data_IF_052902225634
#
_entry.id   IF_052902225634
#
_cell.length_a   1.000
_cell.length_b   1.000
_cell.length_c   1.000
_cell.angle_alpha   90.00
_cell.angle_beta   90.00
_cell.angle_gamma   90.00
#
_symmetry.space_group_name_H-M   'P 1'
#
loop_
_entity.id
_entity.type
_entity.pdbx_description
1 polymer ?
#
# COMPACT_ATOMS: atom_id res chain seq x y z
N UNK A 1 29.27 13.79 19.56
CA UNK A 1 28.67 12.81 20.04
C UNK A 1 27.47 11.78 19.97
N UNK A 2 27.33 11.26 18.51
CA UNK A 2 26.17 11.03 17.95
C UNK A 2 25.56 9.56 18.76
N UNK A 3 24.45 9.75 19.95
CA UNK A 3 23.88 8.32 20.13
C UNK A 3 23.53 7.92 19.07
N UNK A 4 24.15 6.36 18.89
CA UNK A 4 23.43 5.47 17.89
C UNK A 4 22.16 4.78 18.67
N UNK A 5 21.29 5.50 17.97
CA UNK A 5 19.58 4.96 18.59
C UNK A 5 19.91 3.64 17.97
N UNK A 6 20.32 2.40 18.58
CA UNK A 6 20.29 0.93 18.20
C UNK A 6 18.46 0.82 18.10
N UNK A 7 17.53 0.68 17.32
CA UNK A 7 16.42 0.25 17.10
C UNK A 7 16.44 -0.80 17.05
N UNK A 8 16.59 -1.24 18.36
CA UNK A 8 16.32 -3.10 18.46
C UNK A 8 14.40 -3.21 18.02
N UNK A 9 14.13 -3.70 16.68
CA UNK A 9 13.30 -3.87 16.73
C UNK A 9 13.56 -5.82 16.82
N UNK A 10 13.24 -5.91 18.00
CA UNK A 10 13.63 -7.37 18.44
C UNK A 10 13.39 -8.37 16.60
N UNK A 11 13.70 -9.29 16.10
CA UNK A 11 13.42 -10.52 15.08
C UNK A 11 12.34 -11.31 16.11
N UNK A 12 11.40 -10.63 15.77
CA UNK A 12 10.03 -11.62 15.96
C UNK A 12 10.53 -12.59 15.34
N UNK A 13 11.19 -13.63 15.97
CA UNK A 13 11.04 -14.97 16.01
C UNK A 13 9.02 -14.92 16.16
N UNK A 14 8.65 -15.08 15.16
CA UNK A 14 7.08 -14.86 15.43
C UNK A 14 6.24 -16.52 15.88
N UNK A 15 6.56 -16.20 17.10
CA UNK A 15 6.28 -17.34 18.00
C UNK A 15 4.38 -17.61 17.54
N UNK A 16 4.13 -18.27 16.56
CA UNK A 16 2.85 -18.36 15.85
C UNK A 16 1.96 -17.81 16.89
N UNK A 17 0.96 -16.57 16.71
CA UNK A 17 -0.10 -15.79 17.89
C UNK A 17 -0.98 -17.24 17.14
N UNK A 18 -1.82 -16.97 18.58
CA UNK A 18 -2.68 -18.05 18.17
C UNK A 18 -3.66 -17.13 17.84
N UNK A 19 -4.97 -17.85 16.73
CA UNK A 19 -5.96 -17.30 16.58
C UNK A 19 -6.75 -16.37 17.41
N UNK A 20 -6.93 -16.56 18.79
CA UNK A 20 -7.44 -16.29 19.42
C UNK A 20 -6.41 -14.84 20.12
N UNK A 21 -5.27 -15.36 20.05
CA UNK A 21 -4.33 -13.60 20.61
C UNK A 21 -5.29 -12.39 19.40
N UNK A 22 -4.66 -13.11 18.35
CA UNK A 22 -5.00 -12.20 16.70
C UNK A 22 -6.89 -11.21 16.78
N UNK A 23 -7.57 -12.24 17.63
CA UNK A 23 -8.41 -11.51 17.79
C UNK A 23 -9.12 -10.70 18.75
N UNK A 24 -8.09 -11.32 19.86
CA UNK A 24 -8.25 -10.34 21.18
C UNK A 24 -7.33 -9.19 20.96
N UNK A 25 -6.24 -8.70 20.01
CA UNK A 25 -5.33 -8.11 19.92
C UNK A 25 -6.44 -6.66 18.23
N UNK A 26 -7.21 -7.73 17.98
CA UNK A 26 -7.53 -6.59 16.63
C UNK A 26 -9.15 -5.85 17.61
N UNK A 27 -9.71 -6.94 18.29
CA UNK A 27 -11.16 -6.39 18.76
C UNK A 27 -10.93 -5.72 20.64
N UNK A 28 -9.84 -6.12 21.32
CA UNK A 28 -9.81 -5.21 22.47
C UNK A 28 -9.88 -6.55 23.46
N UNK A 29 -9.89 -6.28 25.07
CA UNK A 29 -10.30 -7.36 25.49
C UNK A 29 -11.49 -7.57 26.29
N UNK A 30 -11.88 -6.02 26.36
CA UNK A 30 -13.38 -5.78 26.72
C UNK A 30 -14.36 -6.69 25.95
N UNK A 31 -14.50 -6.60 24.58
CA UNK A 31 -15.20 -6.87 23.68
C UNK A 31 -14.98 -8.66 23.16
N UNK A 32 -13.41 -8.76 23.37
CA UNK A 32 -13.27 -9.88 23.43
C UNK A 32 -13.88 -11.30 24.88
N UNK A 33 -13.75 -10.60 26.06
CA UNK A 33 -14.44 -11.24 27.22
C UNK A 33 -15.67 -11.25 26.83
N UNK A 34 -16.65 -10.03 26.48
CA UNK A 34 -17.90 -10.04 25.95
C UNK A 34 -18.62 -10.88 25.31
N UNK A 35 -17.55 -11.26 24.10
CA UNK A 35 -18.05 -12.01 23.34
C UNK A 35 -17.57 -13.61 23.20
N UNK A 36 -16.93 -14.02 24.13
CA UNK A 36 -16.40 -15.13 24.10
C UNK A 36 -16.69 -16.62 23.77
N UNK A 37 -17.87 -16.88 24.02
CA UNK A 37 -18.37 -18.21 23.47
C UNK A 37 -18.46 -17.90 22.27
N UNK A 38 -18.67 -16.93 21.56
CA UNK A 38 -19.40 -17.26 20.10
C UNK A 38 -17.97 -16.67 19.28
N UNK A 39 -16.99 -16.19 19.71
CA UNK A 39 -15.59 -16.17 19.48
C UNK A 39 -15.24 -17.41 18.98
N UNK A 40 -14.91 -18.27 20.68
CA UNK A 40 -14.50 -20.02 20.25
C UNK A 40 -15.52 -20.66 19.78
N UNK A 41 -16.84 -20.38 19.29
CA UNK A 41 -17.52 -21.17 18.22
C UNK A 41 -17.54 -20.88 16.92
N UNK A 42 -16.99 -19.75 16.51
CA UNK A 42 -16.86 -18.99 14.93
C UNK A 42 -15.01 -19.51 14.78
N UNK A 43 -14.16 -20.01 15.92
CA UNK A 43 -13.07 -20.26 15.49
C UNK A 43 -12.51 -21.40 15.98
N UNK A 44 -13.16 -22.35 16.48
CA UNK A 44 -13.23 -23.28 16.80
C UNK A 44 -12.48 -24.50 15.81
N UNK A 45 -12.26 -24.54 14.82
CA UNK A 45 -11.61 -25.10 13.54
C UNK A 45 -9.89 -23.95 13.08
N UNK A 46 -9.56 -23.71 14.03
CA UNK A 46 -8.41 -22.63 13.91
C UNK A 46 -7.46 -22.61 12.72
N UNK A 47 -7.35 -23.83 12.55
CA UNK A 47 -6.53 -24.48 11.16
C UNK A 47 -7.16 -23.59 9.87
N UNK A 48 -8.42 -23.48 9.73
CA UNK A 48 -8.95 -22.80 8.62
C UNK A 48 -8.11 -20.89 8.66
N UNK A 49 -7.88 -20.51 9.68
CA UNK A 49 -7.74 -18.93 9.47
C UNK A 49 -5.93 -18.67 9.52
N UNK A 50 -5.27 -19.87 8.85
CA UNK A 50 -4.05 -19.97 8.31
C UNK A 50 -3.64 -19.69 7.01
N UNK A 51 -2.70 -19.64 6.34
CA UNK A 51 -2.37 -19.53 5.05
C UNK A 51 -1.19 -19.17 4.77
N UNK A 52 -0.26 -20.64 4.35
CA UNK A 52 0.97 -20.87 4.34
C UNK A 52 1.58 -20.87 5.79
N UNK A 53 1.00 -21.19 6.96
CA UNK A 53 1.87 -21.27 8.17
C UNK A 53 1.30 -19.94 8.84
N UNK A 54 1.09 -18.97 8.26
CA UNK A 54 0.86 -17.49 8.93
C UNK A 54 -0.82 -17.43 9.08
N UNK A 55 -1.20 -16.27 9.98
CA UNK A 55 -2.65 -16.28 10.33
C UNK A 55 -2.93 -15.45 9.13
N UNK A 56 -4.22 -15.78 8.07
CA UNK A 56 -5.02 -15.00 7.83
C UNK A 56 -5.75 -13.66 8.07
N UNK A 57 -4.86 -12.51 8.66
CA UNK A 57 -6.14 -11.62 8.98
C UNK A 57 -6.88 -10.90 8.51
N UNK A 58 -7.05 -11.25 6.39
CA UNK A 58 -8.41 -10.62 6.15
C UNK A 58 -9.64 -12.07 6.29
N UNK A 59 -9.40 -13.17 6.67
CA UNK A 59 -10.48 -14.08 6.90
C UNK A 59 -10.72 -13.61 8.49
N UNK A 60 -9.63 -13.72 9.68
CA UNK A 60 -10.12 -13.35 10.89
C UNK A 60 -10.91 -12.24 10.72
N UNK A 61 -10.83 -10.70 10.16
CA UNK A 61 -11.44 -9.75 9.75
C UNK A 61 -13.03 -9.79 9.33
N UNK A 62 -12.81 -10.88 8.38
CA UNK A 62 -14.30 -10.72 7.89
C UNK A 62 -15.48 -11.82 8.81
N UNK A 63 -14.74 -12.65 8.99
CA UNK A 63 -15.61 -13.58 10.12
C UNK A 63 -16.46 -12.84 11.66
N UNK A 64 -15.42 -11.92 12.10
CA UNK A 64 -15.56 -10.39 13.03
C UNK A 64 -16.39 -9.07 12.27
N UNK A 65 -16.22 -9.25 11.39
CA UNK A 65 -17.33 -8.25 10.39
C UNK A 65 -18.60 -8.92 10.12
N UNK A 66 -18.88 -10.01 9.82
CA UNK A 66 -19.92 -10.70 9.58
C UNK A 66 -20.47 -10.95 10.56
N UNK A 67 -19.83 -11.46 11.98
CA UNK A 67 -20.70 -11.45 13.43
C UNK A 67 -21.31 -10.30 14.12
N UNK A 68 -20.97 -9.15 13.47
CA UNK A 68 -21.12 -7.74 13.95
C UNK A 68 -19.92 -7.74 15.34
N UNK A 69 -18.68 -8.16 15.42
CA UNK A 69 -18.13 -8.26 16.61
C UNK A 69 -16.85 -7.16 16.48
N UNK A 70 -16.78 -7.03 14.99
CA UNK A 70 -15.47 -5.89 15.10
C UNK A 70 -16.01 -5.04 15.03
N UNK A 71 -16.19 -4.10 16.21
CA UNK A 71 -16.47 -2.59 16.14
C UNK A 71 -15.81 -1.67 16.04
N UNK A 72 -15.96 -0.42 14.54
CA UNK A 72 -14.57 0.35 14.17
C UNK A 72 -15.43 1.70 14.31
N UNK A 73 -16.79 1.84 14.54
CA UNK A 73 -17.42 2.82 14.87
C UNK A 73 -16.89 3.56 16.53
N UNK A 74 -16.65 4.98 16.19
CA UNK A 74 -15.96 5.91 17.26
C UNK A 74 -16.61 6.78 17.90
N UNK A 75 -18.31 6.96 17.45
CA UNK A 75 -19.39 7.04 18.43
C UNK A 75 -19.50 9.02 17.78
N UNK A 76 -18.56 9.56 17.47
CA UNK A 76 -18.03 10.57 17.11
C UNK A 76 -16.64 10.95 16.32
N UNK A 77 -16.64 12.19 15.68
CA UNK A 77 -15.83 12.22 15.47
C UNK A 77 -13.90 12.69 16.47
N UNK A 78 -12.91 11.45 16.16
CA UNK A 78 -11.94 11.28 17.31
C UNK A 78 -10.82 11.88 16.26
N UNK A 79 -9.93 11.87 17.08
CA UNK A 79 -8.64 11.75 16.57
C UNK A 79 -7.84 9.85 16.99
N UNK A 80 -7.88 9.67 15.67
CA UNK A 80 -7.32 8.34 15.90
C UNK A 80 -5.82 8.31 15.42
N UNK A 81 -4.86 7.49 15.62
CA UNK A 81 -3.47 7.51 16.00
C UNK A 81 -3.30 6.38 15.03
N UNK A 82 -2.59 5.79 14.09
CA UNK A 82 -2.41 4.54 13.31
C UNK A 82 -0.42 4.50 13.01
N UNK A 83 -0.39 3.52 13.40
CA UNK A 83 1.12 3.12 12.94
C UNK A 83 1.32 2.08 12.17
N UNK A 84 2.31 2.24 11.02
CA UNK A 84 2.46 1.13 9.96
C UNK A 84 3.99 0.44 10.22
N UNK A 85 4.01 -0.58 9.91
CA UNK A 85 5.46 -1.19 10.39
C UNK A 85 5.44 -1.97 9.13
N UNK A 86 6.76 -1.36 7.97
CA UNK A 86 6.69 -2.35 6.77
C UNK A 86 8.01 -2.90 7.38
N UNK A 87 8.45 -4.31 6.83
CA UNK A 87 9.81 -5.53 7.05
C UNK A 87 10.12 -4.77 6.08
N UNK A 88 10.22 -4.20 4.87
CA UNK A 88 11.03 -4.01 3.96
C UNK A 88 10.55 -2.90 2.89
N UNK A 89 11.46 -2.64 1.79
CA UNK A 89 11.27 -1.63 1.02
C UNK A 89 10.41 -0.84 0.88
N UNK A 90 10.70 0.59 2.08
CA UNK A 90 10.14 1.71 2.68
C UNK A 90 9.37 2.92 1.65
N UNK A 91 10.40 3.18 0.65
CA UNK A 91 10.00 4.22 -0.46
C UNK A 91 8.23 3.58 -1.00
N UNK A 92 8.43 1.88 -1.70
CA UNK A 92 7.56 1.42 -2.31
C UNK A 92 6.45 0.92 -1.39
N UNK A 93 6.61 0.66 0.28
CA UNK A 93 5.54 0.83 1.04
C UNK A 93 4.93 1.99 1.86
N UNK A 94 5.47 3.29 1.77
CA UNK A 94 5.22 4.49 2.07
C UNK A 94 4.10 5.02 0.84
N UNK A 95 4.56 4.98 -0.51
CA UNK A 95 3.65 4.95 -1.24
C UNK A 95 2.09 4.45 -1.69
N UNK A 96 2.65 2.99 -1.07
CA UNK A 96 1.45 1.97 -1.45
C UNK A 96 0.40 2.48 -0.56
N UNK A 97 0.46 2.54 0.65
CA UNK A 97 -0.31 2.98 1.74
C UNK A 97 -0.45 4.31 1.48
N UNK A 98 -0.03 5.44 1.16
CA UNK A 98 -0.39 6.73 1.38
C UNK A 98 -1.76 6.29 -0.07
N UNK A 99 -1.71 5.72 -1.36
CA UNK A 99 -2.76 5.22 -2.08
C UNK A 99 -3.66 4.61 -1.70
N UNK A 100 -3.25 3.70 -0.85
CA UNK A 100 -4.36 2.54 -0.34
C UNK A 100 -5.47 3.51 0.46
N UNK A 101 -4.68 4.41 1.16
CA UNK A 101 -5.34 5.23 2.29
C UNK A 101 -6.61 5.80 2.15
N UNK A 102 -6.10 6.47 0.74
CA UNK A 102 -7.21 7.66 -0.22
C UNK A 102 -8.21 6.92 -0.77
N UNK A 103 -7.98 5.35 -1.40
CA UNK A 103 -9.11 4.58 -2.28
C UNK A 103 -10.21 4.30 -0.86
N UNK A 104 -9.25 4.31 0.13
CA UNK A 104 -9.99 4.18 1.76
C UNK A 104 -11.32 5.22 2.24
N UNK A 105 -10.52 6.07 1.81
CA UNK A 105 -11.47 7.57 2.23
C UNK A 105 -10.38 8.47 3.22
N UNK A 106 -9.39 8.14 3.19
CA UNK A 106 -8.53 8.88 3.91
C UNK A 106 -7.48 9.51 3.86
N UNK A 107 -8.12 10.83 3.48
CA UNK A 107 -6.92 11.84 2.31
C UNK A 107 -6.34 12.89 3.59
N UNK A 108 -6.79 13.35 4.79
CA UNK A 108 -6.70 14.31 5.42
C UNK A 108 -5.92 13.87 6.75
N UNK A 109 -4.66 12.97 6.43
CA UNK A 109 -3.84 12.39 7.23
C UNK A 109 -2.56 13.40 7.95
N UNK A 110 -2.87 13.53 8.35
CA UNK A 110 -1.44 13.99 9.14
C UNK A 110 -0.30 13.12 9.72
N UNK A 111 0.81 13.00 8.58
CA UNK A 111 2.41 12.74 9.58
C UNK A 111 2.89 12.67 10.85
N UNK A 112 2.96 11.96 11.94
CA UNK A 112 3.50 12.22 13.07
C UNK A 112 5.08 11.91 13.35
N UNK A 113 5.20 11.05 12.19
CA UNK A 113 6.69 10.13 12.83
C UNK A 113 6.89 9.23 11.17
N UNK A 114 8.24 9.27 10.97
CA UNK A 114 8.57 8.33 9.78
C UNK A 114 9.85 7.98 9.64
N UNK A 115 10.05 6.93 9.74
CA UNK A 115 11.15 6.04 10.93
C UNK A 115 11.70 5.05 9.54
N UNK A 116 12.89 5.41 9.21
CA UNK A 116 13.56 4.22 8.38
C UNK A 116 14.46 3.85 8.84
N UNK A 117 14.90 1.82 9.54
CA UNK A 117 16.49 1.77 9.83
C UNK A 117 16.08 0.08 9.14
N UNK A 118 17.16 -0.16 8.70
CA UNK A 118 17.71 -1.31 8.35
C UNK A 118 16.52 -2.02 7.01
N UNK A 119 16.21 -0.99 5.73
CA UNK A 119 15.20 -1.59 5.03
C UNK A 119 13.59 -1.29 5.87
N UNK A 120 13.63 -1.06 6.68
CA UNK A 120 11.82 -1.29 7.29
C UNK A 120 11.40 0.18 7.29
N UNK A 121 10.14 0.28 7.39
CA UNK A 121 9.63 1.52 7.38
C UNK A 121 8.79 1.24 8.72
N UNK A 122 9.18 2.27 9.54
CA UNK A 122 8.02 2.62 10.69
C UNK A 122 7.45 3.82 10.21
N UNK A 123 5.99 4.31 9.94
CA UNK A 123 5.14 5.42 9.60
C UNK A 123 3.70 5.52 10.63
N UNK A 124 3.75 6.61 11.77
CA UNK A 124 2.85 7.07 12.30
C UNK A 124 1.66 8.15 11.70
N UNK A 125 0.73 8.08 11.29
CA UNK A 125 -0.31 9.21 10.67
C UNK A 125 -1.45 9.54 12.13
N UNK A 126 -1.92 10.24 11.81
CA UNK A 126 -3.19 11.12 12.76
C UNK A 126 -4.29 11.00 11.53
N UNK A 127 -5.73 11.06 12.10
CA UNK A 127 -6.43 10.90 11.18
C UNK A 127 -7.66 11.48 12.39
N UNK A 128 -8.41 12.22 11.68
CA UNK A 128 -9.46 12.68 12.01
C UNK A 128 -11.00 12.50 11.69
N UNK A 129 -11.40 11.73 12.09
CA UNK A 129 -12.16 10.36 11.19
C UNK A 129 -13.73 9.64 12.56
N UNK A 130 -14.86 9.25 12.26
CA UNK A 130 -15.70 8.66 13.15
C UNK A 130 -15.66 7.16 12.74
N UNK A 131 -14.89 6.73 12.34
CA UNK A 131 -14.60 5.38 12.26
C UNK A 131 -12.71 5.08 11.76
N UNK A 132 -12.63 4.29 12.50
CA UNK A 132 -11.35 3.66 12.44
C UNK A 132 -11.17 2.74 10.75
N UNK A 133 -10.11 2.43 10.84
CA UNK A 133 -9.42 1.97 9.19
C UNK A 133 -9.99 0.71 9.06
N UNK A 134 -10.55 0.28 8.83
CA UNK A 134 -11.32 -1.06 8.62
C UNK A 134 -10.02 -2.10 8.38
N UNK A 135 -9.96 -3.00 9.11
CA UNK A 135 -8.80 -3.99 8.57
C UNK A 135 -8.80 -5.31 7.95
N UNK A 136 -10.08 -5.19 7.49
CA UNK A 136 -11.09 -5.99 6.83
C UNK A 136 -9.78 -5.18 4.86
N UNK A 137 -10.88 -4.01 5.07
CA UNK A 137 -10.55 -3.39 3.48
C UNK A 137 -9.06 -2.83 3.45
N UNK A 138 -8.09 -2.68 4.19
CA UNK A 138 -6.90 -2.47 4.47
C UNK A 138 -6.11 -4.04 4.02
N UNK A 139 -6.92 -4.87 4.48
CA UNK A 139 -5.87 -6.24 3.98
C UNK A 139 -6.15 -6.59 2.57
N UNK A 140 -6.94 -6.34 2.07
CA UNK A 140 -7.70 -7.06 0.57
C UNK A 140 -6.63 -5.84 -0.28
N UNK A 141 -6.44 -4.94 0.17
CA UNK A 141 -6.09 -3.94 -0.76
C UNK A 141 -4.49 -3.83 -0.86
N UNK A 142 -3.97 -4.20 0.66
CA UNK A 142 -2.26 -4.80 0.95
C UNK A 142 -2.07 -5.73 -0.14
N UNK A 143 -2.90 -7.10 -0.15
CA UNK A 143 -2.46 -8.16 -0.67
C UNK A 143 -2.85 -7.76 -2.26
N UNK A 144 -3.48 -6.57 -2.95
CA UNK A 144 -3.58 -6.83 -4.13
C UNK A 144 -1.92 -6.12 -4.65
N UNK A 145 -1.11 -5.64 -3.68
CA UNK A 145 0.08 -5.34 -4.14
C UNK A 145 0.96 -5.97 -3.37
N UNK A 146 0.98 -7.28 -3.24
CA UNK A 146 1.53 -8.58 -2.20
C UNK A 146 2.03 -8.03 -1.35
N UNK A 147 1.25 -7.37 -0.41
CA UNK A 147 1.53 -7.05 0.67
C UNK A 147 0.33 -8.35 2.08
N UNK A 148 0.86 -8.19 2.94
CA UNK A 148 -0.14 -9.25 3.99
C UNK A 148 0.38 -8.72 5.28
N UNK A 149 -0.48 -8.60 5.93
CA UNK A 149 -0.72 -8.10 7.54
C UNK A 149 -0.49 -8.88 7.95
N UNK A 150 0.91 -9.15 8.99
CA UNK A 150 1.00 -10.06 9.89
C UNK A 150 0.74 -10.26 11.28
N UNK A 151 0.56 -8.86 11.88
CA UNK A 151 0.05 -8.82 13.35
C UNK A 151 -0.73 -7.21 13.30
N UNK A 152 -1.76 -7.36 14.03
CA UNK A 152 -2.96 -5.95 14.09
C UNK A 152 -2.42 -5.89 15.86
N UNK A 153 -1.94 -4.68 16.58
CA UNK A 153 -2.11 -4.72 18.07
C UNK A 153 -3.05 -3.04 17.85
N UNK A 154 -4.77 -3.11 18.57
CA UNK A 154 -5.03 -2.21 18.51
C UNK A 154 -4.82 -1.88 20.42
N UNK A 155 -4.30 -0.44 20.55
CA UNK A 155 -4.10 -0.14 21.85
C UNK A 155 -5.36 0.69 22.49
N UNK A 156 -6.49 0.30 23.07
CA UNK A 156 -7.50 1.23 23.39
C UNK A 156 -8.28 1.60 22.40
N UNK A 157 -9.19 2.51 22.06
CA UNK A 157 -9.90 2.84 21.36
C UNK A 157 -9.52 3.68 19.93
N UNK A 158 -8.57 3.98 20.25
CA UNK A 158 -7.85 5.64 19.14
C UNK A 158 -6.32 4.79 18.70
N UNK A 159 -5.83 4.42 19.07
CA UNK A 159 -4.45 3.72 18.60
C UNK A 159 -4.19 2.27 17.84
N UNK A 160 -3.79 2.50 16.85
CA UNK A 160 -3.79 0.83 15.73
C UNK A 160 -2.27 0.73 15.30
N UNK A 161 -2.14 -0.35 15.75
CA UNK A 161 -0.88 -0.81 14.84
C UNK A 161 -0.67 -1.97 14.12
N UNK A 162 -0.24 -1.77 12.59
CA UNK A 162 -0.37 -2.85 11.40
C UNK A 162 1.15 -3.32 11.43
N UNK A 163 1.29 -4.34 11.45
CA UNK A 163 2.24 -5.22 11.06
C UNK A 163 2.23 -5.84 9.63
N UNK A 164 3.13 -5.32 9.11
CA UNK A 164 2.61 -5.58 7.38
C UNK A 164 3.88 -6.09 6.54
N UNK A 165 3.91 -7.54 6.10
CA UNK A 165 4.86 -8.05 5.66
C UNK A 165 4.96 -7.74 3.79
N UNK A 166 6.10 -6.44 3.61
CA UNK A 166 5.86 -6.37 2.16
C UNK A 166 7.08 -6.77 1.38
N UNK A 167 7.90 -7.40 1.68
CA UNK A 167 8.94 -8.30 1.23
C UNK A 167 9.00 -8.55 0.04
N UNK A 168 7.48 -9.23 -0.69
CA UNK A 168 7.39 -9.38 -2.18
C UNK A 168 6.49 -7.70 -2.96
N UNK A 169 6.36 -6.52 -2.62
CA UNK A 169 5.46 -5.87 -2.69
C UNK A 169 5.74 -5.48 -4.33
N UNK A 170 4.66 -5.24 -5.05
CA UNK A 170 4.67 -4.37 -5.93
C UNK A 170 4.06 -2.94 -5.92
N UNK A 171 3.69 -2.25 -6.75
CA UNK A 171 2.87 -0.72 -6.97
C UNK A 171 1.73 -0.90 -6.76
N UNK A 172 1.26 0.18 -6.57
CA UNK A 172 -0.26 0.45 -5.97
C UNK A 172 -0.75 0.81 -7.62
N UNK A 173 -1.89 -0.22 -8.20
CA UNK A 173 -2.40 0.32 -9.36
C UNK A 173 -1.78 0.13 -10.33
N UNK A 174 0.07 -0.43 -10.51
CA UNK A 174 0.75 -0.42 -11.46
C UNK A 174 0.17 -0.90 -12.60
N UNK A 175 -0.23 -0.20 -14.44
CA UNK A 175 -0.39 -0.82 -15.37
C UNK A 175 0.67 -1.88 -15.85
N UNK A 176 0.10 -2.89 -16.72
CA UNK A 176 1.17 -4.14 -16.17
C UNK A 176 1.38 -4.22 -18.20
N UNK A 177 3.05 -3.61 -18.59
CA UNK A 177 3.64 -3.62 -19.67
C UNK A 177 4.83 -4.74 -19.78
N UNK A 178 4.66 -5.88 -18.62
CA UNK A 178 5.39 -6.90 -18.88
C UNK A 178 4.98 -7.83 -19.59
N UNK A 179 3.65 -8.39 -19.54
CA UNK A 179 2.99 -9.11 -20.35
C UNK A 179 2.37 -8.93 -21.74
N UNK A 180 2.22 -7.55 -22.09
CA UNK A 180 1.65 -6.91 -23.04
C UNK A 180 2.76 -6.05 -23.72
N UNK A 181 2.78 -6.61 -25.13
CA UNK A 181 3.74 -5.20 -26.01
C UNK A 181 3.25 -3.81 -26.01
N UNK A 182 1.88 -3.77 -25.85
CA UNK A 182 1.25 -2.13 -25.50
C UNK A 182 -0.21 -2.25 -24.95
N UNK A 183 0.07 -0.79 -24.58
CA UNK A 183 -0.97 -0.44 -23.63
C UNK A 183 -1.76 0.36 -24.21
N UNK A 184 -3.10 0.49 -23.86
CA UNK A 184 -3.77 1.87 -23.79
C UNK A 184 -4.21 2.47 -22.70
N UNK A 185 -3.77 3.52 -22.21
CA UNK A 185 -4.18 4.46 -20.94
C UNK A 185 -5.27 5.14 -21.02
N UNK A 186 -5.97 5.07 -20.31
CA UNK A 186 -7.43 5.99 -20.46
C UNK A 186 -6.90 7.33 -19.59
N UNK A 187 -7.77 8.07 -19.90
CA UNK A 187 -7.65 9.76 -18.96
C UNK A 187 -7.24 9.25 -17.78
N UNK A 188 -5.62 10.24 -16.97
CA UNK A 188 -5.43 9.76 -15.54
C UNK A 188 -6.02 10.83 -14.68
N UNK A 189 -6.49 10.46 -13.48
CA UNK A 189 -6.45 11.13 -12.23
C UNK A 189 -5.30 11.21 -11.47
N UNK A 190 -4.16 10.77 -11.51
CA UNK A 190 -3.04 10.62 -11.03
C UNK A 190 -1.89 10.29 -12.63
N UNK A 191 -0.52 10.62 -12.13
CA UNK A 191 0.35 10.15 -13.15
C UNK A 191 0.42 8.66 -13.28
N UNK A 192 0.63 8.16 -14.39
CA UNK A 192 0.46 6.30 -14.51
C UNK A 192 1.60 6.28 -13.57
N UNK A 193 1.56 5.02 -13.45
CA UNK A 193 2.67 3.87 -13.33
C UNK A 193 2.54 2.73 -14.03
N UNK A 194 3.52 2.54 -14.87
CA UNK A 194 3.52 0.99 -15.16
C UNK A 194 4.54 0.37 -15.14
N UNK A 195 4.49 -1.03 -15.23
CA UNK A 195 5.32 -2.00 -14.59
C UNK A 195 6.00 -2.55 -16.34
N UNK A 196 7.63 -2.58 -16.05
CA UNK A 196 8.11 -3.18 -17.29
C UNK A 196 9.00 -4.15 -16.50
N UNK A 197 9.41 -4.91 -17.31
CA UNK A 197 10.65 -5.88 -17.72
C UNK A 197 11.43 -6.31 -18.68
N UNK A 198 13.03 -6.33 -18.84
CA UNK A 198 13.27 -6.49 -19.66
C UNK A 198 13.17 -5.77 -21.20
N UNK A 199 13.26 -4.79 -21.34
CA UNK A 199 12.88 -3.78 -22.37
C UNK A 199 13.79 -2.79 -22.48
N UNK A 200 14.16 -2.41 -23.84
CA UNK A 200 15.25 -1.56 -23.94
C UNK A 200 14.56 -0.12 -24.65
N UNK A 201 13.43 -0.06 -25.01
CA UNK A 201 13.32 1.21 -25.18
C UNK A 201 11.38 0.90 -25.11
N UNK A 202 10.69 2.51 -24.81
CA UNK A 202 9.29 2.69 -24.82
C UNK A 202 9.13 3.66 -25.87
N UNK A 203 8.02 3.62 -26.64
CA UNK A 203 7.39 4.88 -27.26
C UNK A 203 6.18 5.31 -26.73
N UNK A 204 6.00 6.33 -26.66
CA UNK A 204 4.29 6.70 -25.77
C UNK A 204 3.92 7.59 -26.78
N UNK A 205 2.76 7.79 -27.14
CA UNK A 205 1.88 8.60 -27.77
C UNK A 205 0.54 8.75 -27.40
N UNK A 206 0.73 10.48 -27.07
CA UNK A 206 -0.74 10.83 -26.36
C UNK A 206 -1.58 10.47 -28.14
N UNK A 207 -3.03 10.31 -27.18
CA UNK A 207 -4.25 10.39 -27.94
C UNK A 207 -4.50 11.83 -28.54
N UNK A 208 -4.85 11.92 -29.88
CA UNK A 208 -5.29 13.05 -29.94
C UNK A 208 -6.13 13.88 -29.55
N UNK A 209 -5.69 15.07 -29.87
CA UNK A 209 -6.44 16.30 -28.59
C UNK A 209 -5.79 16.72 -27.55
N UNK A 210 -4.60 15.76 -26.84
CA UNK A 210 -3.78 15.97 -25.95
C UNK A 210 -3.12 17.35 -26.35
N UNK A 211 -2.89 17.88 -25.55
CA UNK A 211 -1.31 18.83 -24.90
C UNK A 211 -0.46 18.43 -24.64
N UNK A 212 0.68 17.42 -24.50
CA UNK A 212 1.44 16.72 -23.30
C UNK A 212 2.73 16.89 -23.45
N UNK A 213 3.42 17.42 -22.79
CA UNK A 213 4.50 18.03 -21.99
C UNK A 213 4.98 16.76 -21.33
N UNK A 214 6.25 16.31 -21.90
CA UNK A 214 6.16 15.04 -21.25
C UNK A 214 7.03 15.15 -19.86
N UNK A 215 6.49 14.57 -18.64
CA UNK A 215 7.84 13.82 -17.69
C UNK A 215 7.73 12.76 -16.99
N UNK A 216 8.70 12.28 -17.95
CA UNK A 216 8.85 10.60 -17.01
C UNK A 216 9.80 10.25 -15.93
N UNK A 217 9.99 9.26 -15.23
CA UNK A 217 10.41 8.88 -14.24
C UNK A 217 10.72 7.46 -14.49
N UNK A 218 11.88 6.88 -14.75
CA UNK A 218 12.40 5.67 -14.42
C UNK A 218 13.02 5.15 -12.93
N UNK A 219 12.04 4.24 -12.36
CA UNK A 219 12.53 3.50 -11.17
C UNK A 219 12.92 2.37 -11.25
N UNK A 220 13.75 1.97 -10.33
CA UNK A 220 14.36 0.47 -9.81
C UNK A 220 13.29 -0.28 -9.10
N UNK A 221 13.42 -1.49 -8.78
CA UNK A 221 12.69 -2.85 -8.47
C UNK A 221 12.46 -1.94 -6.57
N UNK A 222 13.14 -1.14 -5.94
CA UNK A 222 12.58 -0.67 -4.61
C UNK A 222 12.18 0.73 -4.54
N UNK A 223 11.95 1.19 -6.02
CA UNK A 223 11.24 2.78 -6.33
C UNK A 223 12.36 3.97 -6.02
N UNK A 224 13.69 3.43 -5.92
CA UNK A 224 14.60 4.37 -6.14
C UNK A 224 14.42 5.07 -7.86
N UNK A 225 15.09 6.40 -7.59
CA UNK A 225 14.42 6.98 -9.09
C UNK A 225 16.05 6.69 -9.80
N UNK A 226 16.11 6.21 -11.42
CA UNK A 226 17.26 5.66 -12.24
C UNK A 226 17.48 7.09 -12.64
N UNK A 227 16.38 7.95 -13.41
CA UNK A 227 16.73 8.74 -14.43
C UNK A 227 15.15 9.60 -14.16
N UNK A 228 15.19 10.74 -14.63
CA UNK A 228 14.01 11.84 -15.01
C UNK A 228 14.58 12.51 -16.47
N UNK A 229 13.47 12.15 -17.37
CA UNK A 229 13.21 12.99 -18.42
C UNK A 229 11.78 14.01 -18.63
N UNK A 230 12.58 14.80 -18.51
CA UNK A 230 11.00 16.25 -18.74
C UNK A 230 11.58 17.28 -19.96
N UNK A 231 10.44 17.15 -20.37
CA UNK A 231 10.51 18.41 -21.97
C UNK A 231 9.51 19.68 -21.76
N UNK A 232 10.05 20.47 -21.91
CA UNK A 232 9.51 21.41 -21.74
C UNK A 232 8.75 22.04 -23.66
N UNK A 233 8.11 20.80 -24.20
CA UNK A 233 7.67 21.73 -25.23
C UNK A 233 6.57 20.36 -25.70
N UNK A 234 5.55 20.22 -26.43
CA UNK A 234 4.77 19.73 -27.26
C UNK A 234 5.11 18.39 -27.61
N UNK A 235 4.84 17.29 -27.47
CA UNK A 235 4.80 16.34 -28.44
C UNK A 235 4.02 14.90 -28.17
N UNK A 236 3.92 14.91 -29.78
CA UNK A 236 2.91 13.52 -30.29
C UNK A 236 2.95 12.42 -30.30
N UNK A 237 4.56 12.32 -30.00
CA UNK A 237 5.23 10.68 -29.88
C UNK A 237 6.19 10.98 -28.98
N UNK A 238 7.18 10.09 -28.13
CA UNK A 238 8.15 10.31 -27.67
C UNK A 238 8.89 9.04 -27.80
N UNK A 239 9.96 8.38 -28.24
CA UNK A 239 10.18 7.03 -28.16
C UNK A 239 12.09 7.70 -27.25
N UNK A 240 12.13 6.66 -25.68
CA UNK A 240 12.53 6.82 -24.80
C UNK A 240 13.49 5.60 -25.08
N UNK A 241 15.11 5.33 -24.73
CA UNK A 241 15.72 4.28 -24.32
C UNK A 241 15.32 3.93 -22.60
N UNK A 242 15.17 2.81 -22.38
CA UNK A 242 15.05 2.83 -20.83
C UNK A 242 16.48 1.98 -20.31
N UNK A 243 16.76 2.96 -18.93
CA UNK A 243 17.71 2.64 -18.38
C UNK A 243 17.57 0.93 -18.02
N UNK A 244 18.67 0.48 -17.80
CA UNK A 244 19.18 -0.75 -17.11
C UNK A 244 18.26 -0.97 -15.62
N UNK A 245 18.18 -1.96 -15.82
CA UNK A 245 16.99 -2.15 -13.53
C UNK A 245 16.08 -1.30 -13.41
N UNK A 246 15.36 -0.98 -14.93
CA UNK A 246 13.53 0.01 -14.47
C UNK A 246 12.84 -1.13 -14.49
N UNK A 247 12.30 -1.49 -13.62
CA UNK A 247 11.06 -1.73 -12.51
C UNK A 247 9.82 -0.97 -13.19
N UNK A 248 10.03 0.09 -13.09
CA UNK A 248 8.31 0.92 -13.24
C UNK A 248 8.78 2.33 -13.79
N UNK A 249 8.06 3.12 -14.18
CA UNK A 249 8.14 4.12 -15.20
C UNK A 249 7.36 4.98 -14.88
N UNK A 250 7.29 5.87 -14.32
CA UNK A 250 6.13 7.06 -14.06
C UNK A 250 5.92 8.04 -15.35
N UNK A 251 4.84 7.90 -16.06
CA UNK A 251 4.00 8.64 -17.11
C UNK A 251 3.22 9.95 -16.32
N UNK A 252 3.61 11.58 -16.88
CA UNK A 252 3.12 12.33 -16.38
C UNK A 252 3.04 13.27 -17.25
N UNK A 253 2.49 14.01 -16.70
CA UNK A 253 2.53 15.92 -17.83
C UNK A 253 3.27 16.76 -16.83
N UNK A 254 4.62 17.31 -17.41
CA UNK A 254 5.12 18.44 -16.67
C UNK A 254 4.47 19.62 -16.11
N UNK A 255 3.43 19.84 -16.40
CA UNK A 255 2.43 21.54 -16.32
C UNK A 255 0.90 20.58 -16.04
N UNK A 256 0.39 19.70 -15.86
CA UNK A 256 -0.83 19.30 -15.86
C UNK A 256 -1.46 17.56 -16.29
N UNK A 257 -1.98 17.18 -15.79
CA UNK A 257 -2.48 16.23 -16.37
C UNK A 257 -4.03 16.37 -17.11
N UNK A 258 -4.14 17.72 -16.70
CA UNK A 258 -5.33 17.82 -17.50
C UNK A 258 -4.97 17.88 -19.06
N UNK A 259 -3.39 18.12 -19.63
CA UNK A 259 -3.20 17.88 -20.88
C UNK A 259 -3.41 16.80 -21.45
N UNK A 260 -3.91 15.35 -20.49
CA UNK A 260 -3.73 14.05 -20.55
C UNK A 260 -5.35 13.77 -20.84
N UNK A 261 -6.57 14.64 -21.57
CA UNK A 261 -7.39 14.42 -21.33
C UNK A 261 -8.54 13.28 -21.89
N UNK A 262 -7.33 12.21 -22.88
CA UNK A 262 -7.61 11.56 -24.00
C UNK A 262 -6.97 10.46 -23.69
N UNK A 263 -6.42 10.44 -22.77
CA UNK A 263 -5.07 9.64 -22.37
C UNK A 263 -3.81 8.77 -23.51
N UNK A 264 -3.72 7.96 -23.22
CA UNK A 264 -1.85 7.75 -23.87
C UNK A 264 -2.15 6.10 -24.18
N UNK A 265 -0.72 6.13 -25.55
CA UNK A 265 -0.87 4.21 -25.93
C UNK A 265 0.56 4.24 -25.71
N UNK A 266 1.31 3.28 -25.49
CA UNK A 266 1.96 2.95 -24.73
C UNK A 266 2.72 1.81 -25.63
N UNK A 267 4.15 1.42 -26.62
CA UNK A 267 4.68 0.29 -26.97
C UNK A 267 5.58 -0.02 -26.42
N UNK A 268 6.37 -1.15 -25.61
CA UNK A 268 7.58 -1.59 -25.76
C UNK A 268 8.20 -2.50 -26.87
N UNK A 269 9.70 -1.96 -26.95
CA UNK A 269 10.79 -2.85 -27.70
C UNK A 269 11.75 -2.97 -27.44
#
# INVERSE_FOLDING_TARGET
>A
MIKKLILIISLYISSYASVNDAVLNLIGNADYNTHRNLINHIFRNSNNFYKNGQIDYTKISQELSNNGILKLNLGSVQNLEVTFYFNSNPKKSMKNISDILRVLGYQDFITQGEVVVDNQLKWTIKLKTAAAISPLRLSQELQGVNCNIVDIKREGNYKWNYYIDSSNSTIYKAEDLINTNQLSLRKPLKPYIVQVANISSITINPNAGNSWYPSIIFYDNDFNVIEVVEKDSLYKSLKLDVPNNTKYIKIDDFYSLTNLKYGLNITKE
#
